data_IF_482965385524
#
_entry.id   IF_482965385524
#
_cell.length_a   1.000
_cell.length_b   1.000
_cell.length_c   1.000
_cell.angle_alpha   90.00
_cell.angle_beta   90.00
_cell.angle_gamma   90.00
#
_symmetry.space_group_name_H-M   'P 1'
#
loop_
_entity.id
_entity.type
_entity.pdbx_description
1 polymer ?
#
# COMPACT_ATOMS: atom_id res chain seq x y z
N UNK A 1 -1.87 -11.28 -3.46
CA UNK A 1 -2.17 -11.59 -4.92
C UNK A 1 -2.31 -13.33 -4.88
N UNK A 2 -3.08 -13.53 -5.77
CA UNK A 2 -3.75 -15.45 -6.03
C UNK A 2 -2.19 -16.70 -5.46
N UNK A 3 -1.60 -17.11 -5.07
CA UNK A 3 -0.65 -18.45 -4.77
C UNK A 3 -0.12 -18.49 -6.41
N UNK A 4 -1.01 -19.01 -7.30
CA UNK A 4 -0.59 -19.80 -8.78
C UNK A 4 0.04 -18.13 -9.51
N UNK A 5 0.15 -17.01 -8.91
CA UNK A 5 0.50 -15.66 -10.14
C UNK A 5 1.62 -15.65 -9.25
N UNK A 6 2.21 -15.79 -7.72
CA UNK A 6 3.56 -15.53 -7.09
C UNK A 6 4.29 -16.64 -7.62
N UNK A 7 4.02 -17.79 -8.16
CA UNK A 7 4.74 -18.48 -8.61
C UNK A 7 4.79 -18.72 -9.58
N UNK A 8 4.26 -17.81 -10.81
CA UNK A 8 4.51 -17.46 -12.00
C UNK A 8 5.22 -15.93 -11.98
N UNK A 9 5.19 -15.35 -11.21
CA UNK A 9 6.16 -14.03 -10.89
C UNK A 9 7.57 -14.48 -10.81
N UNK A 10 7.96 -15.84 -9.80
CA UNK A 10 9.20 -15.90 -9.62
C UNK A 10 9.60 -16.58 -10.72
N UNK A 11 8.86 -17.62 -12.02
CA UNK A 11 8.95 -18.24 -13.06
C UNK A 11 9.62 -16.87 -13.99
N UNK A 12 8.97 -15.97 -14.02
CA UNK A 12 9.44 -14.93 -15.21
C UNK A 12 10.69 -14.27 -14.59
N UNK A 13 10.62 -13.82 -13.39
CA UNK A 13 12.04 -13.75 -12.89
C UNK A 13 13.03 -14.46 -13.02
N UNK A 14 13.15 -16.02 -13.06
CA UNK A 14 14.22 -16.91 -13.09
C UNK A 14 14.86 -17.28 -14.52
N UNK A 15 13.69 -16.72 -16.05
CA UNK A 15 14.08 -16.54 -17.06
C UNK A 15 14.54 -15.40 -17.39
N UNK A 16 14.19 -14.31 -16.79
CA UNK A 16 14.71 -13.21 -16.92
C UNK A 16 16.28 -13.40 -16.50
N UNK A 17 16.79 -13.94 -15.71
CA UNK A 17 17.72 -13.89 -14.85
C UNK A 17 18.94 -14.70 -15.81
N UNK A 18 18.48 -16.25 -16.46
CA UNK A 18 19.17 -17.04 -17.04
C UNK A 18 19.24 -16.55 -18.46
N UNK A 19 18.20 -15.48 -18.84
CA UNK A 19 18.63 -14.73 -20.29
C UNK A 19 19.83 -13.94 -20.35
N UNK A 20 19.92 -13.15 -19.11
CA UNK A 20 20.46 -11.87 -18.35
C UNK A 20 22.13 -12.80 -18.62
N UNK A 21 22.37 -13.75 -17.51
CA UNK A 21 23.38 -14.74 -17.77
C UNK A 21 24.22 -15.13 -19.00
N UNK A 22 23.31 -15.48 -19.94
CA UNK A 22 23.55 -15.77 -21.44
C UNK A 22 23.69 -14.85 -22.45
N UNK A 23 23.73 -13.35 -22.27
CA UNK A 23 23.37 -12.16 -23.29
C UNK A 23 24.33 -12.45 -24.63
N UNK A 24 25.47 -12.74 -24.49
CA UNK A 24 26.14 -13.21 -25.80
C UNK A 24 25.97 -14.34 -26.83
N UNK A 25 24.99 -14.55 -26.28
CA UNK A 25 24.11 -15.88 -27.34
C UNK A 25 23.38 -15.33 -28.19
N UNK A 26 22.51 -14.22 -27.63
CA UNK A 26 21.08 -13.64 -28.27
C UNK A 26 21.24 -12.45 -28.78
N UNK A 27 22.58 -11.51 -28.17
CA UNK A 27 22.74 -10.35 -28.30
C UNK A 27 22.67 -9.93 -29.53
N UNK A 28 23.34 -10.42 -30.51
CA UNK A 28 23.16 -10.09 -32.30
C UNK A 28 21.65 -10.28 -32.65
N UNK A 29 20.87 -10.64 -32.24
CA UNK A 29 19.36 -10.22 -32.44
C UNK A 29 18.61 -9.06 -31.87
N UNK A 30 18.67 -8.35 -32.55
CA UNK A 30 17.48 -7.13 -32.26
C UNK A 30 16.13 -7.85 -31.49
N UNK A 31 15.59 -8.22 -32.37
CA UNK A 31 13.86 -8.75 -32.00
C UNK A 31 13.96 -9.38 -30.64
N UNK A 32 15.28 -10.33 -30.40
CA UNK A 32 15.31 -10.78 -29.00
C UNK A 32 15.75 -9.99 -27.90
N UNK A 33 16.49 -8.66 -28.45
CA UNK A 33 16.80 -7.82 -27.09
C UNK A 33 15.80 -7.14 -26.83
N UNK A 34 14.93 -6.82 -28.06
CA UNK A 34 13.08 -6.09 -27.46
C UNK A 34 12.66 -7.37 -26.81
N UNK A 35 12.45 -8.30 -26.86
CA UNK A 35 11.68 -9.30 -26.05
C UNK A 35 11.95 -9.43 -24.58
N UNK A 36 13.11 -9.06 -24.69
CA UNK A 36 13.77 -9.42 -22.84
C UNK A 36 13.41 -8.33 -22.52
N UNK A 37 13.71 -6.88 -23.02
CA UNK A 37 13.21 -5.79 -22.21
C UNK A 37 11.72 -5.43 -21.77
N UNK A 38 10.65 -5.92 -23.06
CA UNK A 38 9.57 -5.82 -22.93
C UNK A 38 8.99 -6.95 -21.97
N UNK A 39 9.48 -8.25 -21.67
CA UNK A 39 9.24 -9.23 -20.56
C UNK A 39 9.96 -8.16 -19.07
N UNK A 40 10.74 -7.65 -19.01
CA UNK A 40 11.42 -6.85 -17.44
C UNK A 40 10.29 -5.79 -17.44
N UNK A 41 10.11 -5.09 -18.41
CA UNK A 41 9.24 -4.08 -17.95
C UNK A 41 7.70 -4.24 -17.56
N UNK A 42 7.22 -5.49 -18.03
CA UNK A 42 6.18 -6.25 -17.63
C UNK A 42 6.09 -6.80 -16.18
N UNK A 43 7.52 -7.30 -16.30
CA UNK A 43 7.90 -7.76 -14.47
C UNK A 43 7.44 -6.71 -13.67
N UNK A 44 8.70 -5.40 -14.13
CA UNK A 44 8.17 -4.49 -13.21
C UNK A 44 7.08 -4.08 -12.65
N UNK A 45 5.76 -3.87 -14.02
CA UNK A 45 5.11 -3.02 -13.85
C UNK A 45 3.95 -4.17 -13.00
N UNK A 46 4.20 -5.37 -12.90
CA UNK A 46 3.41 -6.51 -11.98
C UNK A 46 4.29 -6.21 -10.65
N UNK A 47 5.33 -5.64 -10.26
CA UNK A 47 5.82 -5.31 -9.16
C UNK A 47 5.37 -4.60 -8.63
N UNK A 48 5.51 -3.44 -9.10
CA UNK A 48 4.89 -1.84 -8.80
C UNK A 48 3.54 -2.44 -8.51
N UNK A 49 2.46 -2.62 -8.91
CA UNK A 49 1.15 -2.98 -8.54
C UNK A 49 1.00 -4.01 -7.30
N UNK A 50 1.86 -5.24 -7.24
CA UNK A 50 2.40 -5.73 -6.23
C UNK A 50 2.26 -5.01 -4.82
N UNK A 51 3.48 -4.17 -5.06
CA UNK A 51 4.10 -3.56 -3.68
C UNK A 51 3.05 -1.94 -3.38
N UNK A 52 2.22 -1.55 -4.66
CA UNK A 52 0.94 -0.17 -4.71
C UNK A 52 0.17 -0.98 -3.54
N UNK A 53 -0.20 -2.42 -3.85
CA UNK A 53 -1.34 -3.18 -3.22
C UNK A 53 -1.17 -3.62 -2.04
N UNK A 54 0.33 -3.99 -1.33
CA UNK A 54 0.47 -4.65 0.12
C UNK A 54 0.69 -3.05 0.61
N UNK A 55 0.94 -2.25 0.09
CA UNK A 55 1.37 -1.09 1.50
C UNK A 55 -0.41 -0.36 1.96
N UNK A 56 -1.48 -0.67 1.21
CA UNK A 56 -2.95 -0.28 1.56
C UNK A 56 -3.04 -1.02 2.31
N UNK A 57 -2.52 -2.06 2.23
CA UNK A 57 -3.63 -3.17 3.15
C UNK A 57 -2.99 -3.07 4.40
N UNK A 58 -1.95 -3.09 4.84
CA UNK A 58 -1.53 -2.90 6.31
C UNK A 58 -1.47 -1.75 6.86
N UNK A 59 -1.47 -0.75 6.45
CA UNK A 59 -1.63 0.35 7.10
C UNK A 59 -3.23 0.87 7.19
N UNK A 60 -4.26 0.62 6.62
CA UNK A 60 -5.11 1.69 6.46
C UNK A 60 -6.18 1.03 7.89
N UNK A 61 -5.88 0.53 8.62
CA UNK A 61 -6.99 -0.05 10.03
C UNK A 61 -6.15 1.06 11.29
N UNK A 62 -4.83 0.43 11.30
CA UNK A 62 -4.01 1.09 12.52
C UNK A 62 -3.46 2.24 11.95
N UNK A 63 -3.30 3.30 10.84
CA UNK A 63 -3.56 4.28 10.24
C UNK A 63 -4.33 5.08 10.22
N UNK A 64 -5.44 4.87 10.49
CA UNK A 64 -6.93 5.37 10.69
C UNK A 64 -7.24 5.54 11.91
N UNK A 65 -6.86 4.73 13.02
CA UNK A 65 -6.77 5.03 14.33
C UNK A 65 -5.79 5.97 14.56
N UNK A 66 -4.52 6.11 14.61
CA UNK A 66 -3.63 6.89 14.74
C UNK A 66 -4.27 8.52 14.11
N UNK A 67 -4.68 8.65 13.02
CA UNK A 67 -5.05 9.45 12.46
C UNK A 67 -6.28 10.29 13.27
N UNK A 68 -7.05 9.22 13.44
CA UNK A 68 -8.21 9.99 14.34
C UNK A 68 -7.80 10.47 15.84
N UNK A 69 -6.92 9.46 16.45
CA UNK A 69 -6.72 10.19 17.91
C UNK A 69 -5.65 11.49 17.70
N UNK A 70 -4.85 12.02 16.73
CA UNK A 70 -4.37 12.87 16.54
C UNK A 70 -5.59 13.77 16.10
N UNK A 71 -6.14 13.97 15.40
CA UNK A 71 -7.51 14.63 15.13
C UNK A 71 -8.10 15.08 16.30
N UNK A 72 -8.58 14.13 17.07
CA UNK A 72 -9.35 14.05 18.59
C UNK A 72 -8.22 15.29 19.64
N UNK A 73 -6.82 14.91 19.44
CA UNK A 73 -6.15 15.74 19.81
C UNK A 73 -6.02 17.00 20.13
N UNK A 74 -5.63 17.42 18.76
CA UNK A 74 -5.99 18.87 18.09
C UNK A 74 -6.99 19.53 18.19
N UNK A 75 -7.78 18.50 17.91
CA UNK A 75 -9.74 19.34 18.15
C UNK A 75 -9.54 19.93 19.96
N UNK A 76 -9.18 19.29 20.59
CA UNK A 76 -9.61 19.20 21.29
C UNK A 76 -8.65 20.60 22.18
N UNK A 77 -7.44 20.53 21.86
CA UNK A 77 -6.66 21.66 22.41
C UNK A 77 -6.97 23.11 21.38
N UNK A 78 -7.84 23.23 20.54
CA UNK A 78 -7.98 24.12 20.17
C UNK A 78 -9.19 24.89 20.78
N UNK A 79 -10.23 23.35 20.91
CA UNK A 79 -11.59 24.52 21.39
C UNK A 79 -11.89 24.36 22.74
N UNK A 80 -10.52 23.83 23.70
CA UNK A 80 -10.25 24.40 24.90
C UNK A 80 -9.69 26.23 24.57
N UNK A 81 -8.97 26.11 23.87
CA UNK A 81 -8.05 27.57 24.12
C UNK A 81 -9.46 28.19 23.68
N UNK A 82 -10.01 28.37 22.95
CA UNK A 82 -11.39 29.28 22.01
C UNK A 82 -12.33 29.18 23.60
N UNK A 83 -12.88 28.38 24.21
CA UNK A 83 -13.17 28.06 25.20
C UNK A 83 -13.04 28.96 26.25
N UNK A 84 -11.49 29.09 26.66
CA UNK A 84 -11.16 30.18 27.76
C UNK A 84 -10.80 31.22 26.99
N UNK A 85 -11.03 31.56 25.44
CA UNK A 85 -11.25 33.16 24.73
C UNK A 85 -12.66 33.61 25.09
N UNK A 86 -13.85 32.78 24.58
CA UNK A 86 -14.82 32.58 24.85
C UNK A 86 -15.61 33.23 26.43
N UNK A 87 -15.06 32.99 27.32
CA UNK A 87 -15.06 32.81 28.83
C UNK A 87 -14.79 34.13 29.19
N UNK A 88 -13.38 34.89 28.64
CA UNK A 88 -13.20 35.85 29.06
C UNK A 88 -13.46 37.15 28.35
N UNK A 89 -14.08 37.10 26.67
CA UNK A 89 -14.81 37.79 26.50
C UNK A 89 -16.23 37.71 26.67
N UNK A 90 -17.07 37.13 27.41
CA UNK A 90 -18.26 36.94 27.67
C UNK A 90 -19.30 36.74 26.59
N UNK A 91 -18.55 35.95 25.57
CA UNK A 91 -19.58 35.51 24.69
C UNK A 91 -19.56 33.74 24.63
N UNK A 92 -21.27 33.95 25.60
CA UNK A 92 -21.63 32.69 25.79
C UNK A 92 -22.09 31.66 24.68
N UNK A 93 -22.16 31.94 23.63
CA UNK A 93 -23.01 31.19 22.47
C UNK A 93 -21.45 30.59 21.95
N UNK A 94 -20.64 30.87 21.58
CA UNK A 94 -18.75 30.18 21.38
C UNK A 94 -18.65 29.42 22.56
N UNK A 95 -18.90 30.10 23.98
CA UNK A 95 -18.45 29.18 25.22
C UNK A 95 -19.07 27.54 24.62
N UNK A 96 -20.65 28.26 24.63
CA UNK A 96 -21.87 26.60 24.59
C UNK A 96 -20.98 25.56 23.34
N UNK A 97 -21.02 26.07 21.91
CA UNK A 97 -20.21 25.55 21.37
C UNK A 97 -19.17 25.03 21.51
N UNK A 98 -18.21 25.71 21.86
CA UNK A 98 -16.83 24.73 22.17
C UNK A 98 -17.08 24.14 23.56
N UNK A 99 -18.24 23.53 24.08
CA UNK A 99 -18.22 23.01 25.08
C UNK A 99 -18.02 21.09 24.87
N UNK A 100 -16.74 20.81 24.68
CA UNK A 100 -16.57 19.20 24.41
C UNK A 100 -15.07 19.39 25.06
N UNK A 101 -15.36 17.30 25.45
CA UNK A 101 -14.34 17.15 26.35
C UNK A 101 -13.45 15.59 25.28
N UNK A 102 -12.41 15.30 25.64
CA UNK A 102 -11.63 14.44 25.04
C UNK A 102 -12.69 13.07 24.80
N UNK A 103 -12.84 12.67 25.89
CA UNK A 103 -14.52 11.51 25.65
C UNK A 103 -15.32 12.10 24.47
N UNK A 104 -15.95 13.28 24.88
CA UNK A 104 -16.64 13.09 23.72
C UNK A 104 -16.16 13.22 22.20
N UNK A 105 -15.13 13.38 22.19
CA UNK A 105 -14.78 13.38 20.78
C UNK A 105 -14.32 12.19 20.44
N UNK A 106 -13.79 11.10 21.29
CA UNK A 106 -13.60 10.06 21.05
C UNK A 106 -15.30 9.31 20.71
N UNK A 107 -15.91 9.32 21.73
CA UNK A 107 -17.04 8.96 21.03
C UNK A 107 -17.93 9.35 19.87
N UNK A 108 -17.54 10.42 19.13
CA UNK A 108 -18.37 10.88 17.81
C UNK A 108 -18.11 9.70 16.86
N UNK A 109 -19.10 9.91 16.25
CA UNK A 109 -18.94 9.45 14.60
C UNK A 109 -18.05 10.24 13.68
N UNK A 110 -17.60 9.43 12.89
CA UNK A 110 -16.47 10.01 12.26
C UNK A 110 -16.90 10.95 11.33
N UNK A 111 -18.04 11.41 10.39
CA UNK A 111 -18.65 12.36 9.93
C UNK A 111 -19.09 13.55 10.63
N UNK A 112 -19.30 13.00 12.27
CA UNK A 112 -19.58 14.53 12.97
C UNK A 112 -18.16 14.83 13.33
N UNK A 113 -17.15 14.30 13.67
CA UNK A 113 -15.56 14.55 14.08
C UNK A 113 -15.38 15.32 12.94
N UNK A 114 -15.39 15.46 11.61
CA UNK A 114 -14.99 16.13 10.60
C UNK A 114 -16.23 17.20 10.75
N UNK A 115 -16.98 17.24 10.14
CA UNK A 115 -17.84 18.39 10.69
C UNK A 115 -17.65 19.26 11.72
N UNK A 116 -17.13 18.86 12.89
CA UNK A 116 -16.60 20.01 14.01
C UNK A 116 -14.98 19.72 14.32
N UNK A 117 -14.64 19.59 13.30
CA UNK A 117 -13.38 20.13 12.94
C UNK A 117 -13.27 21.11 12.06
N UNK A 118 -14.29 21.23 10.90
CA UNK A 118 -14.22 22.00 10.01
C UNK A 118 -14.44 23.58 10.89
N UNK A 119 -15.82 23.21 11.55
CA UNK A 119 -16.59 24.24 11.98
C UNK A 119 -15.74 25.09 13.24
N UNK A 120 -14.55 24.37 13.86
CA UNK A 120 -13.66 24.61 14.55
C UNK A 120 -12.39 25.73 13.79
N UNK A 121 -12.30 25.10 12.78
CA UNK A 121 -11.19 26.09 11.61
C UNK A 121 -11.84 27.32 11.21
N UNK A 122 -12.70 27.15 11.13
CA UNK A 122 -13.70 28.41 10.57
C UNK A 122 -13.85 29.80 11.82
N UNK A 123 -14.01 29.32 13.72
CA UNK A 123 -13.90 29.93 14.51
C UNK A 123 -12.32 30.75 14.51
N UNK A 124 -11.47 29.91 13.95
CA UNK A 124 -9.94 30.14 14.51
C UNK A 124 -10.05 31.15 13.56
N UNK A 125 -10.10 31.20 11.95
CA UNK A 125 -9.78 31.79 11.23
C UNK A 125 -11.04 33.35 11.85
N UNK A 126 -12.39 33.35 11.73
CA UNK A 126 -12.82 34.68 12.04
C UNK A 126 -12.20 34.88 13.55
N UNK A 127 -11.55 34.52 14.58
CA UNK A 127 -11.10 34.82 15.84
C UNK A 127 -9.54 35.24 15.86
N UNK A 128 -9.02 35.17 14.53
CA UNK A 128 -7.80 34.96 14.55
C UNK A 128 -6.53 36.09 15.19
N UNK A 129 -7.12 37.17 15.05
CA UNK A 129 -6.27 38.83 15.97
C UNK A 129 -6.43 37.89 17.06
N UNK A 130 -7.79 37.76 17.90
CA UNK A 130 -7.92 37.71 19.63
C UNK A 130 -6.92 35.89 20.25
N UNK A 131 -7.07 35.37 18.84
CA UNK A 131 -6.12 33.71 19.32
C UNK A 131 -4.88 33.84 19.50
N UNK A 132 -3.92 35.18 18.54
CA UNK A 132 -2.86 35.28 18.40
C UNK A 132 -2.23 35.43 19.99
N UNK A 133 -2.66 35.44 20.99
CA UNK A 133 -2.49 36.00 22.88
C UNK A 133 -2.60 34.47 23.37
N UNK A 134 -3.16 33.60 22.52
CA UNK A 134 -3.31 32.47 22.97
C UNK A 134 -3.09 31.43 22.80
N UNK A 135 -2.06 31.51 22.11
CA UNK A 135 -0.88 30.63 21.28
C UNK A 135 -1.44 30.02 20.13
N UNK A 136 -2.66 30.24 19.48
CA UNK A 136 -3.45 29.53 18.45
C UNK A 136 -3.25 30.68 17.35
N UNK A 137 -2.73 30.03 16.45
CA UNK A 137 -2.25 30.78 15.63
C UNK A 137 -2.66 30.23 13.83
N UNK A 138 -2.39 30.72 12.48
CA UNK A 138 -2.85 30.28 11.18
C UNK A 138 -2.36 28.97 10.85
N UNK A 139 -1.25 28.41 11.63
CA UNK A 139 -0.33 27.19 11.53
C UNK A 139 -1.03 26.32 12.16
N UNK A 140 -2.11 26.72 13.37
CA UNK A 140 -2.48 25.76 13.85
C UNK A 140 -4.22 25.65 13.26
N UNK A 141 -4.35 26.64 12.31
CA UNK A 141 -5.51 25.93 11.87
C UNK A 141 -5.33 25.01 10.23
N UNK A 142 -3.92 25.60 10.18
CA UNK A 142 -3.77 24.92 8.51
C UNK A 142 -3.28 22.97 9.14
N UNK A 143 -2.44 23.66 10.21
CA UNK A 143 -2.45 21.55 10.89
C UNK A 143 -3.46 21.04 11.13
N UNK A 144 -4.84 21.34 11.87
CA UNK A 144 -6.08 21.09 11.72
C UNK A 144 -6.38 20.95 10.61
N UNK A 145 -6.44 21.63 9.42
CA UNK A 145 -7.16 21.71 8.30
C UNK A 145 -6.23 20.25 7.59
N UNK A 146 -5.16 19.87 7.93
CA UNK A 146 -4.58 19.12 7.02
C UNK A 146 -4.55 17.46 7.88
N UNK A 147 -4.68 17.37 8.78
CA UNK A 147 -5.43 16.64 9.84
C UNK A 147 -6.88 15.85 9.59
N UNK A 148 -7.71 16.85 9.41
CA UNK A 148 -9.40 16.35 8.82
C UNK A 148 -9.28 15.99 7.39
N UNK A 149 -8.34 16.49 7.05
CA UNK A 149 -8.28 16.35 5.14
C UNK A 149 -7.78 14.51 4.93
N UNK A 150 -6.78 14.53 5.83
CA UNK A 150 -6.12 12.92 5.99
C UNK A 150 -7.02 12.15 6.29
N UNK A 151 -7.48 12.93 7.31
CA UNK A 151 -8.63 11.39 8.32
C UNK A 151 -10.36 11.42 7.28
N UNK A 152 -10.70 12.61 6.51
CA UNK A 152 -11.70 12.52 5.73
C UNK A 152 -11.31 11.34 4.53
N UNK A 153 -10.54 11.58 3.52
CA UNK A 153 -9.98 10.79 2.65
C UNK A 153 -10.17 9.01 3.05
N UNK A 154 -9.84 9.18 4.54
CA UNK A 154 -10.01 7.72 4.99
C UNK A 154 -11.02 6.63 5.45
N UNK A 155 -12.34 8.20 5.30
CA UNK A 155 -13.46 7.47 5.96
C UNK A 155 -14.45 6.93 4.79
N UNK A 156 -13.88 6.80 3.38
CA UNK A 156 -14.87 6.37 2.81
C UNK A 156 -14.20 4.69 2.07
N UNK A 157 -13.56 3.51 2.97
CA UNK A 157 -12.41 2.88 2.58
C UNK A 157 -12.87 1.24 2.33
N UNK A 158 -13.78 1.12 2.74
CA UNK A 158 -14.53 -0.44 2.74
C UNK A 158 -14.52 -0.38 1.33
N UNK A 159 -15.74 0.11 1.22
CA UNK A 159 -16.22 -0.36 -0.48
C UNK A 159 -15.10 0.09 -1.49
N UNK A 160 -14.48 1.25 -1.27
CA UNK A 160 -13.58 1.29 -2.51
C UNK A 160 -11.88 0.79 -2.31
N UNK A 161 -11.19 0.35 -1.13
CA UNK A 161 -10.57 -0.70 -1.00
C UNK A 161 -10.78 -1.71 -1.90
N UNK A 162 -11.96 -2.67 -1.72
CA UNK A 162 -12.40 -3.79 -2.45
C UNK A 162 -12.82 -3.75 -3.74
N UNK A 163 -13.65 -2.08 -4.74
CA UNK A 163 -12.86 -2.03 -6.19
C UNK A 163 -11.68 -1.45 -6.45
N UNK A 164 -10.75 -0.69 -5.52
CA UNK A 164 -9.19 -0.50 -5.82
C UNK A 164 -8.34 -2.30 -5.74
N UNK A 165 -9.14 -3.34 -4.59
CA UNK A 165 -8.07 -4.67 -5.04
C UNK A 165 -8.74 -5.67 -6.43
N UNK A 166 -10.15 -4.94 -6.91
CA UNK A 166 -10.34 -5.37 -7.90
C UNK A 166 -10.05 -5.24 -8.90
N UNK A 167 -9.91 -3.82 -9.38
CA UNK A 167 -8.94 -3.68 -10.40
C UNK A 167 -7.75 -3.81 -10.03
N UNK A 168 -6.74 -3.70 -9.08
CA UNK A 168 -5.53 -4.27 -8.90
C UNK A 168 -5.37 -5.59 -9.29
N UNK A 169 -6.20 -6.42 -9.02
CA UNK A 169 -6.45 -8.34 -9.69
C UNK A 169 -6.86 -8.17 -10.99
N UNK A 170 -7.55 -7.33 -11.89
CA UNK A 170 -8.37 -7.26 -12.53
C UNK A 170 -6.48 -6.68 -13.92
N UNK A 171 -5.82 -5.82 -12.99
CA UNK A 171 -5.04 -5.37 -14.10
C UNK A 171 -3.55 -6.14 -13.86
N UNK A 172 -3.37 -6.88 -12.50
CA UNK A 172 -2.29 -7.84 -12.66
C UNK A 172 -2.86 -9.13 -13.38
N UNK A 173 -4.17 -10.06 -13.57
CA UNK A 173 -4.39 -10.40 -14.34
C UNK A 173 -4.34 -9.93 -15.87
N UNK A 174 -4.46 -9.15 -16.36
CA UNK A 174 -3.85 -8.09 -17.57
C UNK A 174 -2.10 -8.25 -17.90
N UNK A 175 -1.30 -8.02 -16.84
CA UNK A 175 -0.28 -7.68 -17.34
C UNK A 175 0.58 -9.43 -17.38
N UNK A 176 -0.33 -10.07 -16.59
CA UNK A 176 0.50 -12.10 -16.37
C UNK A 176 -0.23 -12.52 -17.81
N UNK A 177 -1.35 -12.05 -18.19
CA UNK A 177 -1.97 -12.44 -19.37
C UNK A 177 -0.43 -11.78 -20.90
N UNK A 178 0.23 -10.62 -20.57
CA UNK A 178 1.49 -10.03 -21.29
C UNK A 178 2.44 -10.95 -21.29
N UNK A 179 3.05 -10.59 -20.11
CA UNK A 179 3.91 -11.81 -19.76
C UNK A 179 3.78 -13.11 -20.45
N UNK A 180 2.64 -13.66 -20.60
CA UNK A 180 2.45 -14.36 -21.15
C UNK A 180 2.29 -14.61 -23.33
N UNK A 181 2.20 -13.61 -23.06
CA UNK A 181 2.34 -13.39 -25.03
C UNK A 181 3.36 -13.27 -25.43
N UNK A 182 4.11 -12.33 -24.31
CA UNK A 182 5.87 -12.41 -24.80
C UNK A 182 6.58 -13.65 -24.59
N UNK A 183 6.24 -14.23 -23.59
CA UNK A 183 6.93 -15.61 -23.85
C UNK A 183 6.80 -16.80 -24.52
N UNK A 184 5.28 -16.95 -24.10
CA UNK A 184 4.50 -17.93 -25.80
C UNK A 184 5.18 -17.98 -27.18
N UNK A 185 4.67 -16.18 -27.35
CA UNK A 185 4.74 -16.10 -28.67
C UNK A 185 5.82 -15.60 -29.33
N UNK A 186 6.70 -15.24 -28.67
CA UNK A 186 7.85 -14.43 -28.70
C UNK A 186 9.03 -15.29 -28.65
N UNK A 187 9.60 -15.46 -26.79
CA UNK A 187 10.50 -15.66 -26.84
C UNK A 187 10.73 -17.20 -26.58
N UNK A 188 9.67 -17.92 -26.53
CA UNK A 188 9.68 -19.63 -26.59
C UNK A 188 9.18 -19.54 -28.18
N UNK A 189 9.47 -19.03 -29.14
CA UNK A 189 9.52 -19.27 -30.76
C UNK A 189 11.12 -18.86 -31.32
N UNK A 190 11.87 -17.44 -30.71
CA UNK A 190 13.28 -17.47 -30.45
C UNK A 190 13.86 -18.34 -30.16
N UNK A 191 14.10 -19.37 -28.98
CA UNK A 191 14.47 -19.90 -28.59
C UNK A 191 14.84 -21.19 -29.45
N UNK A 192 13.90 -21.53 -30.22
CA UNK A 192 13.81 -23.11 -31.14
C UNK A 192 14.93 -23.09 -31.86
N UNK A 193 15.57 -22.19 -32.64
CA UNK A 193 16.96 -22.51 -33.10
C UNK A 193 18.18 -22.63 -32.02
N UNK A 194 18.17 -22.32 -30.93
CA UNK A 194 18.97 -23.01 -29.90
C UNK A 194 18.93 -24.21 -29.61
N UNK A 195 17.65 -24.99 -30.13
CA UNK A 195 17.98 -26.37 -30.01
C UNK A 195 18.84 -27.16 -30.35
N UNK A 196 19.28 -26.73 -31.50
CA UNK A 196 20.29 -27.86 -32.24
C UNK A 196 21.82 -26.76 -32.17
N UNK A 197 21.68 -25.90 -31.96
CA UNK A 197 23.00 -24.55 -32.03
C UNK A 197 23.68 -24.46 -30.45
N UNK A 198 22.92 -24.70 -29.75
CA UNK A 198 23.00 -24.14 -28.16
C UNK A 198 22.00 -25.24 -27.25
N UNK A 199 22.29 -26.72 -27.58
CA UNK A 199 21.43 -27.44 -26.45
C UNK A 199 21.38 -27.61 -24.90
N UNK A 200 22.26 -26.75 -24.21
CA UNK A 200 22.04 -26.57 -23.02
C UNK A 200 21.52 -25.51 -22.66
N UNK A 201 22.22 -24.24 -23.67
CA UNK A 201 21.03 -23.35 -23.44
C UNK A 201 19.63 -23.33 -23.62
N UNK A 202 19.13 -23.83 -24.19
CA UNK A 202 17.56 -24.38 -24.32
C UNK A 202 17.12 -25.20 -23.16
N UNK A 203 17.88 -26.37 -22.79
CA UNK A 203 17.70 -27.10 -21.95
C UNK A 203 17.31 -26.16 -20.51
N UNK A 204 18.51 -25.60 -20.33
CA UNK A 204 18.19 -24.29 -19.17
C UNK A 204 17.04 -23.73 -19.23
N UNK A 205 16.76 -22.81 -20.09
CA UNK A 205 15.59 -22.08 -20.33
C UNK A 205 14.04 -23.43 -20.15
N UNK A 206 13.79 -23.74 -21.07
CA UNK A 206 12.91 -25.04 -20.95
C UNK A 206 12.48 -24.95 -19.77
N UNK A 207 13.82 -25.44 -18.34
CA UNK A 207 13.64 -25.81 -17.14
C UNK A 207 13.10 -24.43 -16.26
N UNK A 208 13.65 -23.14 -16.28
CA UNK A 208 13.53 -22.07 -15.83
C UNK A 208 11.90 -21.55 -16.42
N UNK A 209 11.52 -22.07 -17.38
CA UNK A 209 10.03 -21.85 -17.77
C UNK A 209 9.01 -22.94 -16.92
N UNK A 210 9.51 -23.99 -16.24
CA UNK A 210 8.57 -24.92 -15.12
C UNK A 210 8.56 -23.44 -13.88
N UNK A 211 6.53 -23.52 -14.04
CA UNK A 211 6.48 -23.29 -12.83
C UNK A 211 6.53 -23.91 -11.64
N UNK A 212 7.30 -23.51 -10.51
CA UNK A 212 7.70 -24.48 -9.48
C UNK A 212 6.63 -24.15 -8.50
N UNK A 213 5.64 -24.98 -7.60
CA UNK A 213 5.16 -24.99 -6.96
C UNK A 213 5.64 -24.97 -5.69
N UNK A 214 6.26 -23.43 -4.83
CA UNK A 214 6.68 -23.47 -3.46
C UNK A 214 5.64 -24.12 -2.56
N UNK A 215 5.14 -25.05 -2.56
CA UNK A 215 4.43 -25.64 -1.06
C UNK A 215 5.34 -25.24 0.34
N UNK A 216 3.54 -24.94 0.72
CA UNK A 216 4.37 -24.70 2.66
C UNK A 216 4.89 -25.75 2.90
N UNK A 217 6.41 -25.51 3.56
CA UNK A 217 6.52 -26.92 4.51
C UNK A 217 6.07 -26.45 5.86
N UNK A 218 5.18 -27.40 5.67
CA UNK A 218 5.17 -27.85 7.40
C UNK A 218 6.02 -28.47 8.14
N UNK A 219 6.71 -28.00 9.25
CA UNK A 219 8.06 -28.20 9.53
C UNK A 219 7.28 -29.03 10.61
N UNK A 220 7.50 -30.58 10.56
CA UNK A 220 7.19 -31.38 11.27
C UNK A 220 8.06 -31.35 12.36
N UNK A 221 7.43 -31.23 13.59
CA UNK A 221 7.97 -31.48 15.24
C UNK A 221 8.49 -32.81 15.29
N UNK A 222 9.77 -32.76 15.29
CA UNK A 222 10.22 -34.15 15.74
C UNK A 222 10.06 -34.26 16.85
N UNK A 223 9.00 -34.75 17.41
CA UNK A 223 9.28 -35.04 19.26
C UNK A 223 10.55 -35.73 19.71
N UNK A 224 11.72 -35.11 19.71
CA UNK A 224 12.61 -35.69 20.58
C UNK A 224 11.79 -36.80 22.24
N UNK A 225 11.84 -38.12 21.64
CA UNK A 225 11.59 -39.14 23.33
C UNK A 225 12.99 -39.03 23.29
N UNK A 226 13.38 -38.80 24.47
CA UNK A 226 14.63 -38.33 25.59
C UNK A 226 14.43 -39.98 25.88
N UNK A 227 15.79 -40.56 25.83
CA UNK A 227 16.73 -42.03 26.46
C UNK A 227 16.47 -41.67 28.00
N UNK A 228 15.40 -42.00 28.11
CA UNK A 228 15.48 -42.60 29.62
C UNK A 228 16.23 -44.00 30.06
N UNK A 229 17.62 -43.74 30.01
CA UNK A 229 18.37 -44.89 30.27
C UNK A 229 19.53 -44.35 31.23
N UNK A 230 19.25 -44.16 32.71
CA UNK A 230 19.77 -44.38 33.35
C UNK A 230 19.61 -44.33 34.94
N UNK A 231 18.93 -45.97 35.02
CA UNK A 231 19.43 -46.32 37.09
C UNK A 231 19.02 -47.78 37.24
#
# INVERSE_FOLDING_TARGET
MKKFLENKFAMIGTVIALLKQNVALWTSSTVFKVAVTDLESVKADIDNVRNGAEQKTNGSTTTKGAHREELENKVYEVISVVYAMATRTGNKNLQADMKHSLSDLQGMRDGRLVALSAHVISIIRENATALKDYSVTEESATMLDSLCSSFSSRLSTPRVVVSERKAANESLDDLFGKADDILQNVIDKLMVPYKTSKPDFYSAYKSARKIVNYGTRHEKEETKKEEEVEK
#
